data_IF_745891291616
#
_entry.id   IF_745891291616
#
_cell.length_a   1.000
_cell.length_b   1.000
_cell.length_c   1.000
_cell.angle_alpha   90.00
_cell.angle_beta   90.00
_cell.angle_gamma   90.00
#
_symmetry.space_group_name_H-M   'P 1'
#
loop_
_entity.id
_entity.type
_entity.pdbx_description
1 polymer ?
#
# COMPACT_ATOMS: atom_id res chain seq x y z
N UNK A 1 18.31 41.37 -27.53
CA UNK A 1 17.49 40.31 -27.94
C UNK A 1 18.35 39.17 -26.73
N UNK A 2 18.16 39.19 -25.57
CA UNK A 2 16.84 38.75 -24.77
C UNK A 2 17.53 37.52 -23.95
N UNK A 3 18.44 38.06 -22.52
CA UNK A 3 18.52 36.79 -21.38
C UNK A 3 17.03 36.39 -21.50
N UNK A 4 16.56 35.51 -21.61
CA UNK A 4 15.69 34.47 -20.50
C UNK A 4 15.89 34.11 -19.60
N UNK A 5 15.44 35.18 -18.91
CA UNK A 5 15.21 34.67 -17.14
C UNK A 5 14.72 33.12 -17.32
N UNK A 6 15.61 32.27 -16.95
CA UNK A 6 15.11 30.63 -15.85
C UNK A 6 14.49 31.10 -14.71
N UNK A 7 12.61 30.65 -15.40
CA UNK A 7 11.82 30.69 -14.13
C UNK A 7 12.39 29.12 -13.22
N UNK A 8 12.50 29.91 -11.92
CA UNK A 8 12.67 28.40 -10.98
C UNK A 8 11.14 28.37 -10.40
N UNK A 9 10.61 26.90 -11.10
CA UNK A 9 9.84 26.21 -10.40
C UNK A 9 9.39 25.66 -9.19
N UNK A 10 8.77 26.99 -8.47
CA UNK A 10 8.20 26.88 -7.39
C UNK A 10 7.25 25.76 -7.24
N UNK A 11 7.21 24.94 -7.09
CA UNK A 11 6.19 23.93 -6.74
C UNK A 11 5.12 24.40 -5.50
N UNK A 12 3.76 24.88 -6.08
CA UNK A 12 2.37 25.43 -5.08
C UNK A 12 2.57 24.22 -4.03
N UNK A 13 2.90 24.62 -3.13
CA UNK A 13 2.51 24.08 -2.03
C UNK A 13 0.69 23.33 -1.89
N UNK A 14 0.32 22.78 -2.22
CA UNK A 14 -1.21 22.06 -2.03
C UNK A 14 -0.84 21.64 -0.77
N UNK A 15 -1.35 21.98 0.11
CA UNK A 15 -1.40 21.82 1.71
C UNK A 15 -3.04 21.33 1.21
N UNK A 16 -2.55 19.79 0.87
CA UNK A 16 -3.75 19.05 1.64
C UNK A 16 -3.75 18.74 2.77
N UNK A 17 -4.35 19.71 3.53
CA UNK A 17 -4.81 19.55 5.14
C UNK A 17 -5.80 17.58 4.86
N UNK A 18 -5.07 16.83 5.23
CA UNK A 18 -6.36 15.92 5.17
C UNK A 18 -7.32 16.41 6.31
N UNK A 19 -8.18 16.67 6.21
CA UNK A 19 -9.50 16.95 6.36
C UNK A 19 -10.07 15.36 6.81
N UNK A 20 -10.43 15.17 8.30
CA UNK A 20 -10.27 14.16 9.15
C UNK A 20 -11.98 14.32 8.60
N UNK A 21 -12.64 14.11 7.47
CA UNK A 21 -14.02 14.48 7.53
C UNK A 21 -14.33 13.02 8.00
N UNK A 22 -15.04 13.02 8.91
CA UNK A 22 -15.58 11.39 9.60
C UNK A 22 -16.73 11.16 9.21
N UNK A 23 -16.75 10.17 8.45
CA UNK A 23 -17.73 9.33 7.96
C UNK A 23 -19.11 9.41 8.69
N UNK A 24 -20.29 10.80 8.42
CA UNK A 24 -21.53 10.73 9.21
C UNK A 24 -22.21 9.45 8.20
N UNK A 25 -22.42 8.32 9.10
CA UNK A 25 -23.10 7.61 8.81
C UNK A 25 -23.97 7.91 9.05
N UNK A 26 -25.14 8.02 7.78
CA UNK A 26 -26.69 8.26 8.17
C UNK A 26 -27.59 7.29 8.83
N UNK A 27 -27.43 8.24 10.11
CA UNK A 27 -28.65 7.58 10.88
C UNK A 27 -29.87 6.94 10.58
N UNK A 28 -30.32 6.26 9.49
CA UNK A 28 -31.48 5.33 9.31
C UNK A 28 -31.39 4.26 10.52
N UNK A 29 -33.16 4.57 11.22
CA UNK A 29 -33.38 4.00 12.29
C UNK A 29 -32.82 2.42 12.22
N UNK A 30 -31.98 2.15 12.35
CA UNK A 30 -31.40 -0.04 12.11
C UNK A 30 -32.09 -0.57 13.20
N UNK A 31 -33.02 -1.38 13.20
CA UNK A 31 -33.48 -2.28 13.51
C UNK A 31 -33.01 -3.09 14.30
N UNK A 32 -33.31 -2.78 16.05
CA UNK A 32 -32.32 -3.46 17.24
C UNK A 32 -32.36 -4.92 17.11
N UNK A 33 -31.38 -5.32 16.30
CA UNK A 33 -30.48 -6.72 15.50
C UNK A 33 -29.76 -7.14 17.31
N UNK A 34 -29.74 -8.24 18.07
CA UNK A 34 -29.11 -8.33 18.94
C UNK A 34 -27.36 -8.50 18.68
N UNK A 35 -26.61 -7.56 19.15
CA UNK A 35 -25.32 -6.91 18.34
C UNK A 35 -24.60 -8.64 18.33
N UNK A 36 -24.82 -9.32 19.27
CA UNK A 36 -23.63 -10.33 20.02
C UNK A 36 -23.02 -11.49 19.43
N UNK A 37 -23.79 -11.61 18.15
CA UNK A 37 -23.07 -13.20 17.73
C UNK A 37 -22.32 -12.56 16.56
N UNK A 38 -22.78 -11.52 15.77
CA UNK A 38 -22.10 -11.35 14.51
C UNK A 38 -20.31 -11.18 14.52
N UNK A 39 -20.21 -10.67 15.95
CA UNK A 39 -18.67 -10.44 15.84
C UNK A 39 -18.04 -11.60 16.12
N UNK A 40 -18.58 -12.69 17.12
CA UNK A 40 -17.71 -13.49 17.04
C UNK A 40 -17.12 -14.73 16.16
N UNK A 41 -18.12 -14.73 15.15
CA UNK A 41 -17.89 -15.74 13.99
C UNK A 41 -16.63 -15.34 13.48
N UNK A 42 -16.99 -13.64 12.42
CA UNK A 42 -15.85 -13.41 12.17
C UNK A 42 -14.20 -13.07 12.32
N UNK A 43 -14.20 -13.14 13.83
CA UNK A 43 -13.09 -13.38 14.35
C UNK A 43 -12.35 -14.32 14.37
N UNK A 44 -13.12 -15.74 14.32
CA UNK A 44 -13.32 -17.05 13.98
C UNK A 44 -12.31 -17.99 12.53
N UNK A 45 -12.90 -16.64 11.69
CA UNK A 45 -12.85 -16.77 10.25
C UNK A 45 -11.35 -16.19 10.16
N UNK A 46 -10.80 -15.58 10.68
CA UNK A 46 -10.01 -14.54 10.38
C UNK A 46 -9.02 -15.21 11.08
N UNK A 47 -9.19 -15.88 12.61
CA UNK A 47 -8.06 -16.75 12.75
C UNK A 47 -7.98 -18.11 12.40
N UNK A 48 -8.74 -18.51 11.73
CA UNK A 48 -8.53 -20.16 10.79
C UNK A 48 -7.72 -19.43 9.70
N UNK A 49 -7.91 -18.14 8.85
CA UNK A 49 -7.46 -18.20 8.31
C UNK A 49 -5.74 -17.66 7.99
N UNK A 50 -5.46 -17.23 9.67
CA UNK A 50 -4.20 -16.10 9.62
C UNK A 50 -3.26 -18.00 9.90
N UNK A 51 -2.11 -17.75 9.54
CA UNK A 51 -1.29 -18.49 10.36
C UNK A 51 -0.88 -18.39 11.48
N UNK A 52 -0.60 -19.65 12.46
CA UNK A 52 -0.35 -19.76 13.85
C UNK A 52 0.85 -18.64 14.06
N UNK A 53 0.84 -17.71 15.39
CA UNK A 53 2.08 -16.88 15.76
C UNK A 53 3.18 -17.84 15.74
N UNK A 54 3.96 -17.61 15.34
CA UNK A 54 5.38 -18.33 15.66
C UNK A 54 5.89 -18.07 16.82
N UNK A 55 6.01 -19.20 17.50
CA UNK A 55 6.57 -19.77 18.61
C UNK A 55 7.59 -19.33 18.98
N UNK A 56 8.94 -19.34 18.33
CA UNK A 56 10.22 -18.99 18.13
C UNK A 56 10.55 -17.49 18.22
N UNK A 57 11.31 -16.88 19.48
CA UNK A 57 12.27 -15.82 19.59
C UNK A 57 12.86 -15.52 18.52
N UNK A 58 12.43 -14.16 18.32
CA UNK A 58 13.68 -13.65 17.04
C UNK A 58 14.88 -13.38 17.84
N UNK A 59 15.72 -13.85 16.64
CA UNK A 59 17.44 -13.70 16.62
C UNK A 59 17.42 -12.33 17.70
N UNK A 60 18.77 -12.51 18.41
CA UNK A 60 18.99 -10.96 19.15
C UNK A 60 19.54 -10.05 18.27
N UNK A 61 20.55 -10.67 17.12
CA UNK A 61 21.11 -9.79 16.06
C UNK A 61 19.73 -9.13 15.50
N UNK A 62 18.68 -9.76 14.90
CA UNK A 62 17.85 -9.03 14.48
C UNK A 62 16.52 -7.78 15.29
N UNK A 63 16.45 -8.30 16.47
CA UNK A 63 15.77 -7.76 17.62
C UNK A 63 16.67 -6.20 17.73
N UNK A 64 18.09 -6.28 17.90
CA UNK A 64 18.98 -5.25 17.92
C UNK A 64 19.11 -4.06 16.98
N UNK A 65 18.68 -4.31 15.30
CA UNK A 65 18.58 -4.05 13.80
C UNK A 65 17.47 -3.15 14.15
N UNK A 66 16.12 -4.05 14.62
CA UNK A 66 15.01 -2.98 14.48
C UNK A 66 15.00 -1.97 15.60
N UNK A 67 15.40 -2.58 17.01
CA UNK A 67 15.18 -0.85 18.54
C UNK A 67 16.69 -0.62 17.76
N UNK A 68 17.76 -0.50 17.34
CA UNK A 68 18.24 0.64 16.30
C UNK A 68 17.40 1.20 15.20
N UNK A 69 16.54 0.97 14.58
CA UNK A 69 15.83 1.57 13.84
C UNK A 69 14.87 2.67 14.59
N UNK A 70 13.77 1.84 15.46
CA UNK A 70 13.11 2.62 16.60
C UNK A 70 13.54 3.58 17.25
N UNK A 71 15.17 3.80 17.70
CA UNK A 71 15.50 5.02 17.97
C UNK A 71 15.51 5.53 17.30
N UNK A 72 16.24 5.66 16.49
CA UNK A 72 16.54 6.77 14.99
C UNK A 72 15.11 7.38 14.60
N UNK A 73 14.51 6.35 14.75
CA UNK A 73 12.94 7.36 13.68
C UNK A 73 12.61 8.17 14.98
N UNK A 74 12.37 7.86 16.59
CA UNK A 74 12.20 8.59 17.67
C UNK A 74 12.96 9.96 17.65
N UNK A 75 14.17 9.53 17.77
CA UNK A 75 15.01 10.57 17.90
C UNK A 75 14.85 11.70 16.84
N UNK A 76 15.41 11.25 15.48
CA UNK A 76 15.26 12.22 14.92
C UNK A 76 14.47 13.19 13.88
N UNK A 77 13.47 11.93 14.42
CA UNK A 77 11.62 12.29 13.79
C UNK A 77 11.38 12.26 12.33
N UNK A 78 12.45 11.97 11.56
CA UNK A 78 11.70 11.37 10.25
C UNK A 78 11.34 9.93 9.89
N UNK A 79 10.90 10.97 9.18
CA UNK A 79 10.01 9.06 7.92
C UNK A 79 10.30 8.94 7.25
N UNK A 80 11.21 7.78 7.04
CA UNK A 80 11.72 7.05 5.83
C UNK A 80 11.11 7.24 4.50
N UNK A 81 10.09 6.64 5.04
CA UNK A 81 8.85 6.78 3.62
C UNK A 81 8.24 8.10 3.31
N UNK A 82 8.74 9.36 4.22
CA UNK A 82 8.69 10.63 3.44
C UNK A 82 9.65 10.92 2.67
N UNK A 83 10.93 10.84 3.35
CA UNK A 83 12.16 11.14 2.47
C UNK A 83 12.24 10.04 1.20
N UNK A 84 11.79 8.53 1.34
CA UNK A 84 11.96 7.78 0.02
C UNK A 84 10.97 8.58 -0.75
N UNK A 85 9.81 9.01 -0.48
CA UNK A 85 8.40 9.86 -1.34
C UNK A 85 9.04 10.94 -1.77
N UNK A 86 10.02 11.54 -1.18
CA UNK A 86 10.61 12.95 -2.01
C UNK A 86 11.68 12.95 -2.79
N UNK A 87 12.44 11.93 -3.06
CA UNK A 87 13.39 11.58 -3.86
C UNK A 87 12.74 11.71 -5.28
N UNK A 88 13.80 12.40 -6.29
CA UNK A 88 13.25 12.30 -7.22
C UNK A 88 13.33 10.90 -8.61
N UNK A 89 14.06 10.28 -8.24
CA UNK A 89 13.40 8.96 -8.37
C UNK A 89 12.85 7.88 -8.56
N UNK A 90 12.03 7.80 -7.25
CA UNK A 90 11.40 7.48 -6.84
C UNK A 90 9.61 8.44 -7.26
N UNK A 91 9.68 9.27 -7.77
CA UNK A 91 8.50 10.38 -8.44
C UNK A 91 8.23 9.87 -9.77
N UNK A 92 9.60 8.82 -10.33
CA UNK A 92 9.21 8.91 -11.22
C UNK A 92 8.42 7.61 -12.03
N UNK A 93 7.52 8.24 -13.07
CA UNK A 93 5.84 7.07 -13.22
C UNK A 93 6.72 6.02 -13.71
N UNK A 94 8.21 5.90 -14.49
CA UNK A 94 8.50 4.98 -14.81
C UNK A 94 9.18 3.80 -13.99
N UNK A 95 9.59 4.39 -12.89
CA UNK A 95 10.04 3.74 -11.75
C UNK A 95 10.01 2.06 -11.62
N UNK A 96 8.66 2.34 -11.10
CA UNK A 96 7.76 0.67 -11.27
C UNK A 96 8.02 -0.08 -12.81
N UNK A 97 7.79 0.42 -14.04
CA UNK A 97 7.69 -0.66 -14.77
C UNK A 97 9.03 -1.00 -15.13
N UNK A 98 10.50 -0.32 -14.50
CA UNK A 98 12.01 -0.22 -15.12
C UNK A 98 11.77 -1.55 -14.36
N UNK A 99 11.14 -1.89 -12.97
CA UNK A 99 11.27 -2.92 -11.59
C UNK A 99 10.48 -3.91 -12.11
N UNK A 100 9.34 -3.57 -12.68
CA UNK A 100 8.88 -5.09 -13.45
C UNK A 100 9.39 -5.69 -14.23
N UNK A 101 9.98 -5.55 -15.43
CA UNK A 101 10.89 -5.49 -16.70
C UNK A 101 12.05 -6.01 -16.07
N UNK A 102 12.67 -5.52 -15.34
CA UNK A 102 14.14 -5.73 -14.90
C UNK A 102 13.97 -7.84 -14.15
N UNK A 103 12.99 -7.44 -12.96
CA UNK A 103 12.75 -8.67 -12.20
C UNK A 103 11.93 -9.70 -12.77
N UNK A 104 11.41 -9.34 -14.07
CA UNK A 104 10.86 -10.67 -14.96
C UNK A 104 9.33 -10.96 -13.99
N UNK A 105 9.15 -9.77 -13.33
CA UNK A 105 7.89 -10.01 -12.93
C UNK A 105 6.72 -9.73 -13.27
N UNK A 106 5.85 -10.59 -13.62
CA UNK A 106 4.25 -10.62 -14.39
C UNK A 106 3.25 -9.55 -13.94
N UNK A 107 3.16 -8.30 -14.58
CA UNK A 107 2.54 -7.42 -14.67
C UNK A 107 0.92 -7.33 -13.79
N UNK A 108 0.52 -8.04 -14.77
CA UNK A 108 -0.86 -8.48 -14.60
C UNK A 108 -1.19 -10.16 -13.94
N UNK A 109 0.01 -10.88 -13.03
CA UNK A 109 0.05 -12.02 -12.61
C UNK A 109 0.08 -12.07 -11.60
N UNK A 110 -1.09 -13.30 -11.13
CA UNK A 110 -1.97 -13.26 -9.82
C UNK A 110 -0.58 -14.77 -8.96
N UNK A 111 -0.99 -14.50 -7.90
CA UNK A 111 -0.73 -15.42 -6.96
C UNK A 111 -1.07 -16.24 -6.97
N UNK A 112 -2.50 -16.74 -7.29
CA UNK A 112 -3.07 -17.49 -7.26
C UNK A 112 -2.02 -18.74 -8.38
N UNK A 113 -2.77 -20.29 -7.90
CA UNK A 113 -2.63 -21.34 -8.92
C UNK A 113 -3.28 -21.47 -10.22
N UNK A 114 -2.33 -21.30 -11.69
CA UNK A 114 -3.21 -21.42 -12.78
C UNK A 114 -4.42 -21.82 -12.66
N UNK A 115 -4.71 -22.70 -12.42
CA UNK A 115 -5.95 -23.92 -12.11
C UNK A 115 -7.05 -22.89 -11.72
N UNK A 116 -6.67 -22.47 -10.65
CA UNK A 116 -7.43 -21.56 -9.74
C UNK A 116 -7.92 -20.40 -10.39
N UNK A 117 -6.76 -19.59 -11.13
CA UNK A 117 -7.27 -17.80 -12.13
C UNK A 117 -6.02 -17.94 -12.85
N UNK A 118 -6.09 -17.75 -14.10
CA UNK A 118 -5.08 -17.85 -15.06
C UNK A 118 -5.40 -15.99 -15.61
N UNK A 119 -4.73 -15.12 -15.28
CA UNK A 119 -5.04 -13.44 -15.69
C UNK A 119 -4.70 -13.78 -17.37
N UNK A 120 -3.90 -14.41 -17.64
CA UNK A 120 -3.20 -14.46 -19.37
C UNK A 120 -4.24 -15.64 -20.04
N UNK A 121 -5.82 -16.56 -19.56
CA UNK A 121 -6.81 -17.45 -19.96
C UNK A 121 -7.48 -16.38 -20.48
N UNK A 122 -8.05 -15.74 -20.73
CA UNK A 122 -9.03 -14.83 -21.45
C UNK A 122 -8.58 -14.54 -22.94
N UNK A 123 -9.77 -15.10 -23.77
CA UNK A 123 -9.60 -14.50 -25.08
C UNK A 123 -9.17 -13.20 -25.55
N UNK A 124 -8.75 -12.48 -26.62
CA UNK A 124 -8.06 -11.74 -27.07
C UNK A 124 -9.40 -10.82 -27.06
N UNK A 125 -10.40 -11.09 -27.52
CA UNK A 125 -11.83 -10.48 -28.11
C UNK A 125 -12.29 -9.72 -26.79
N UNK A 126 -12.25 -10.12 -25.32
CA UNK A 126 -13.00 -9.88 -24.28
C UNK A 126 -11.87 -8.40 -23.60
N UNK A 127 -10.72 -8.09 -24.36
CA UNK A 127 -9.85 -6.61 -24.00
C UNK A 127 -10.66 -5.50 -24.80
N UNK A 128 -10.41 -4.44 -23.96
CA UNK A 128 -11.20 -3.13 -24.63
C UNK A 128 -10.50 -2.81 -26.41
N UNK A 129 -9.03 -3.17 -26.50
CA UNK A 129 -8.76 -2.82 -27.38
C UNK A 129 -9.18 -3.43 -28.48
N UNK A 130 -9.59 -4.92 -28.62
CA UNK A 130 -10.15 -5.43 -29.50
C UNK A 130 -11.88 -5.16 -29.82
N UNK A 131 -12.07 -3.76 -29.66
CA UNK A 131 -13.49 -3.29 -29.79
C UNK A 131 -13.11 -1.95 -30.74
#
# INVERSE_FOLDING_TARGET
MEEQEEKEYQPESQNVSVSTDRIEISSEPVMDVPAEEQQKEETDLLEKWLPRPPKEECSDELQEKIIKLLVLKKTTGRSFNAELRNKKEYRNPDLLLYTVNSQEIDPIGSRFDKAAFDPHGYDKSDFYDAI
#
